data_IF_732321838994
#
_entry.id   IF_732321838994
#
_cell.length_a   1.000
_cell.length_b   1.000
_cell.length_c   1.000
_cell.angle_alpha   90.00
_cell.angle_beta   90.00
_cell.angle_gamma   90.00
#
_symmetry.space_group_name_H-M   'P 1'
#
loop_
_entity.id
_entity.type
_entity.pdbx_description
1 polymer ?
#
# COMPACT_ATOMS: atom_id res chain seq x y z
N UNK A 1 -29.37 34.69 29.62
CA UNK A 1 -30.27 33.74 28.82
C UNK A 1 -28.91 32.12 28.82
N UNK A 2 -28.88 31.16 29.38
CA UNK A 2 -27.65 30.47 29.79
C UNK A 2 -28.58 29.13 29.19
N UNK A 3 -27.90 28.20 28.31
CA UNK A 3 -27.71 26.27 28.35
C UNK A 3 -26.48 26.17 29.11
N UNK A 4 -26.81 25.91 30.32
CA UNK A 4 -25.80 24.44 30.47
C UNK A 4 -26.68 23.26 30.25
N UNK A 5 -25.72 22.52 29.28
CA UNK A 5 -26.01 20.83 29.15
C UNK A 5 -25.16 20.07 29.78
N UNK A 6 -25.64 19.25 30.83
CA UNK A 6 -25.03 18.88 31.98
C UNK A 6 -24.75 17.46 31.60
N UNK A 7 -23.62 16.66 32.06
CA UNK A 7 -23.31 15.06 32.54
C UNK A 7 -23.09 14.45 31.25
N UNK A 8 -21.95 13.76 31.18
CA UNK A 8 -21.88 12.27 30.81
C UNK A 8 -20.85 12.46 31.32
N UNK A 9 -20.36 11.68 32.38
CA UNK A 9 -19.71 10.77 33.14
C UNK A 9 -19.75 9.17 33.14
N UNK A 10 -19.07 8.42 32.47
CA UNK A 10 -18.90 7.41 33.10
C UNK A 10 -17.26 6.63 32.15
N UNK A 11 -15.90 6.40 32.98
CA UNK A 11 -15.21 5.49 32.84
C UNK A 11 -15.30 4.23 32.12
N UNK A 12 -13.88 4.63 31.33
CA UNK A 12 -13.44 3.41 31.93
C UNK A 12 -12.22 3.60 30.73
N UNK A 13 -10.83 3.08 31.78
CA UNK A 13 -9.53 3.06 31.24
C UNK A 13 -9.60 1.91 30.04
N UNK A 14 -9.25 2.46 28.82
CA UNK A 14 -8.11 1.83 27.76
C UNK A 14 -7.00 1.59 28.74
N UNK A 15 -6.37 0.94 29.35
CA UNK A 15 -4.51 0.71 29.28
C UNK A 15 -4.63 -0.49 28.27
N UNK A 16 -4.14 0.19 27.26
CA UNK A 16 -4.50 -0.98 26.42
C UNK A 16 -2.50 -1.34 25.81
N UNK A 17 -2.25 -2.01 27.05
CA UNK A 17 -0.44 -2.62 26.91
C UNK A 17 -0.47 -3.50 26.32
N UNK A 18 -0.49 -3.71 24.61
CA UNK A 18 0.20 -4.48 24.29
C UNK A 18 1.26 -4.33 23.47
N UNK A 19 2.19 -5.15 23.74
CA UNK A 19 4.03 -4.70 23.46
C UNK A 19 4.11 -3.86 22.31
N UNK A 20 4.46 -3.15 22.22
CA UNK A 20 5.07 -2.24 20.68
C UNK A 20 6.29 -3.28 20.24
N UNK A 21 5.69 -3.95 19.18
CA UNK A 21 6.14 -3.31 17.70
C UNK A 21 6.11 -2.11 17.09
N UNK A 22 6.44 -1.31 17.36
CA UNK A 22 6.41 -0.07 16.26
C UNK A 22 6.09 -0.22 15.28
N UNK A 23 4.63 0.31 15.08
CA UNK A 23 4.22 0.42 13.69
C UNK A 23 4.45 0.90 13.08
N UNK A 24 5.62 0.43 12.50
CA UNK A 24 6.17 1.30 11.26
C UNK A 24 5.70 1.43 10.17
N UNK A 25 5.22 2.37 9.48
CA UNK A 25 4.62 2.38 7.71
C UNK A 25 5.37 2.13 6.76
N UNK A 26 5.39 0.87 6.06
CA UNK A 26 6.48 0.36 4.98
C UNK A 26 5.60 0.05 3.64
N UNK A 27 6.74 -0.46 2.66
CA UNK A 27 6.05 -1.14 1.52
C UNK A 27 6.13 -2.47 1.85
N UNK A 28 4.67 -2.98 1.80
CA UNK A 28 4.79 -4.70 1.63
C UNK A 28 5.18 -4.86 0.31
N UNK A 29 6.51 -5.88 0.05
CA UNK A 29 6.84 -6.48 -1.27
C UNK A 29 5.70 -6.91 -1.85
N UNK A 30 5.77 -6.88 -3.26
CA UNK A 30 4.62 -7.40 -4.26
C UNK A 30 5.04 -8.25 -4.95
N UNK A 31 6.33 -7.88 -5.83
CA UNK A 31 7.16 -8.45 -7.05
C UNK A 31 8.31 -7.57 -7.04
N UNK A 32 9.28 -8.53 -7.46
CA UNK A 32 10.67 -8.01 -7.92
C UNK A 32 11.02 -8.63 -9.14
N UNK A 33 11.32 -8.11 -10.43
CA UNK A 33 12.44 -8.58 -11.77
C UNK A 33 13.14 -7.73 -12.54
N UNK A 34 14.32 -8.20 -12.99
CA UNK A 34 15.35 -7.33 -13.56
C UNK A 34 14.89 -7.08 -14.54
N UNK A 35 13.59 -7.05 -15.01
CA UNK A 35 12.93 -6.40 -16.22
C UNK A 35 11.55 -5.70 -16.11
N UNK A 36 11.08 -5.02 -16.39
CA UNK A 36 9.67 -4.41 -16.40
C UNK A 36 8.76 -6.18 -17.02
N UNK A 37 8.77 -5.99 -18.15
CA UNK A 37 7.99 -7.28 -18.00
C UNK A 37 7.93 -8.35 -17.38
N UNK A 38 9.44 -8.81 -17.24
CA UNK A 38 8.95 -9.86 -16.18
C UNK A 38 8.83 -9.20 -14.56
N UNK A 39 8.35 -8.04 -14.16
CA UNK A 39 8.02 -7.42 -12.73
C UNK A 39 6.17 -7.21 -13.19
N UNK A 40 5.69 -7.62 -14.52
CA UNK A 40 4.45 -7.44 -14.79
C UNK A 40 4.02 -8.77 -14.52
N UNK A 41 4.44 -9.67 -15.01
CA UNK A 41 4.51 -11.41 -15.02
C UNK A 41 4.79 -11.67 -13.94
N UNK A 42 5.33 -11.28 -13.03
CA UNK A 42 5.30 -11.69 -11.42
C UNK A 42 4.46 -10.86 -10.79
N UNK A 43 3.95 -9.75 -10.99
CA UNK A 43 2.61 -9.17 -10.67
C UNK A 43 1.26 -9.88 -11.30
N UNK A 44 1.34 -10.49 -12.51
CA UNK A 44 0.07 -11.26 -12.85
C UNK A 44 -0.21 -12.79 -11.86
N UNK A 45 1.27 -13.29 -11.62
CA UNK A 45 1.16 -14.95 -11.07
C UNK A 45 0.83 -14.46 -9.77
N UNK A 46 0.67 -13.29 -8.88
CA UNK A 46 0.80 -13.29 -7.59
C UNK A 46 -0.72 -13.86 -6.97
N UNK A 47 -0.52 -14.56 -6.16
CA UNK A 47 -2.38 -14.78 -5.34
C UNK A 47 -2.83 -14.07 -4.15
N UNK A 48 -1.74 -13.10 -3.34
CA UNK A 48 -1.72 -12.88 -2.35
C UNK A 48 -2.94 -11.82 -1.95
N UNK A 49 -3.75 -11.28 -2.94
CA UNK A 49 -4.81 -10.51 -2.88
C UNK A 49 -5.60 -11.01 -3.75
N UNK A 50 -5.75 -12.25 -4.09
CA UNK A 50 -6.73 -12.82 -5.15
C UNK A 50 -5.94 -13.14 -6.49
N UNK A 51 -6.40 -13.46 -7.07
CA UNK A 51 -6.02 -14.06 -9.13
C UNK A 51 -6.33 -13.00 -9.38
N UNK A 52 -4.91 -11.73 -9.87
CA UNK A 52 -4.47 -10.90 -10.55
C UNK A 52 -4.97 -11.17 -11.90
N UNK A 53 -5.76 -10.99 -12.94
CA UNK A 53 -5.57 -11.36 -14.61
C UNK A 53 -5.47 -9.90 -14.87
N UNK A 54 -5.42 -9.00 -14.80
CA UNK A 54 -4.64 -7.59 -15.91
C UNK A 54 -4.05 -6.85 -14.82
N UNK A 55 -2.93 -5.92 -15.37
CA UNK A 55 -2.27 -4.88 -14.85
C UNK A 55 -2.77 -3.55 -15.54
N UNK A 56 -3.05 -2.66 -14.71
CA UNK A 56 -2.87 -1.19 -15.58
C UNK A 56 -2.20 0.05 -14.71
N UNK A 57 -1.48 1.23 -15.72
CA UNK A 57 -0.38 2.00 -15.08
C UNK A 57 -1.70 3.47 -14.74
N UNK A 58 -1.49 3.30 -13.39
CA UNK A 58 -2.27 4.51 -13.15
C UNK A 58 -1.64 5.85 -13.14
N UNK A 59 0.05 6.02 -13.23
CA UNK A 59 0.25 6.93 -13.35
C UNK A 59 1.77 6.80 -13.43
N UNK A 60 2.55 7.71 -14.06
CA UNK A 60 4.10 7.50 -14.94
C UNK A 60 4.83 8.79 -14.47
N UNK A 61 6.48 8.06 -14.42
CA UNK A 61 7.33 9.75 -14.22
C UNK A 61 7.24 10.51 -13.14
N UNK A 62 7.99 11.83 -13.31
CA UNK A 62 7.98 12.98 -12.23
C UNK A 62 6.48 12.91 -11.70
N UNK A 63 5.63 12.59 -12.06
CA UNK A 63 4.02 12.96 -11.15
C UNK A 63 4.19 11.62 -10.30
N UNK A 64 5.23 10.93 -10.05
CA UNK A 64 5.10 9.51 -9.23
C UNK A 64 5.59 10.15 -7.73
N UNK A 65 5.43 9.91 -6.56
CA UNK A 65 6.42 10.48 -6.18
C UNK A 65 5.21 10.23 -4.02
N UNK A 66 4.82 9.84 -3.36
CA UNK A 66 4.52 10.13 -1.94
C UNK A 66 4.95 8.91 -0.93
N UNK A 67 6.15 8.57 -0.62
CA UNK A 67 6.76 7.77 -0.01
C UNK A 67 8.25 7.91 0.18
N UNK A 68 8.64 6.36 1.18
CA UNK A 68 10.52 6.72 0.92
C UNK A 68 11.01 6.30 -0.27
N UNK A 69 10.64 6.00 -1.04
CA UNK A 69 10.76 5.06 -2.61
C UNK A 69 10.82 6.29 -3.93
N UNK A 70 11.89 6.52 -4.57
CA UNK A 70 11.66 7.09 -6.44
C UNK A 70 10.82 6.06 -6.90
N UNK A 71 9.20 6.34 -6.70
CA UNK A 71 8.26 5.46 -7.08
C UNK A 71 8.17 6.33 -8.68
N UNK A 72 8.23 5.16 -9.88
CA UNK A 72 8.26 5.95 -11.37
C UNK A 72 6.98 5.12 -11.79
N UNK A 73 6.15 4.62 -11.06
CA UNK A 73 5.03 3.97 -11.80
C UNK A 73 4.16 3.58 -10.54
N UNK A 74 2.52 4.41 -10.56
CA UNK A 74 1.43 3.50 -9.73
C UNK A 74 0.66 2.75 -10.43
N UNK A 75 0.37 1.63 -10.08
CA UNK A 75 -0.24 0.66 -10.43
C UNK A 75 -1.40 -0.13 -9.97
N UNK A 76 -2.54 -0.70 -10.74
CA UNK A 76 -3.62 -1.24 -10.61
C UNK A 76 -3.47 -3.00 -11.02
N UNK A 77 -3.49 -3.49 -9.56
CA UNK A 77 -3.57 -5.22 -10.14
C UNK A 77 -5.46 -5.29 -10.01
N UNK A 78 -5.51 -5.87 -10.81
CA UNK A 78 -6.57 -6.06 -11.44
C UNK A 78 -7.74 -7.48 -11.33
N UNK A 79 -8.62 -7.96 -11.18
CA UNK A 79 -9.22 -9.34 -11.50
C UNK A 79 -10.09 -9.23 -12.69
N UNK A 80 -10.03 -10.02 -13.70
CA UNK A 80 -11.22 -10.26 -14.11
C UNK A 80 -12.01 -9.76 -14.39
N UNK A 81 -12.77 -8.91 -13.65
CA UNK A 81 -13.75 -8.17 -14.30
C UNK A 81 -13.88 -6.50 -13.79
N UNK A 82 -11.85 -6.48 -13.75
CA UNK A 82 -11.53 -5.02 -13.77
C UNK A 82 -11.21 -4.44 -12.31
N UNK A 83 -11.78 -5.14 -11.41
CA UNK A 83 -11.97 -4.47 -10.04
C UNK A 83 -10.53 -4.46 -9.36
N UNK A 84 -10.32 -3.26 -9.00
CA UNK A 84 -9.39 -3.01 -8.38
C UNK A 84 -8.90 -4.26 -7.00
N UNK A 85 -7.86 -4.90 -7.01
CA UNK A 85 -7.78 -5.97 -5.96
C UNK A 85 -6.23 -4.66 -4.87
N UNK A 86 -5.81 -4.19 -5.52
CA UNK A 86 -4.75 -3.62 -4.54
C UNK A 86 -3.78 -2.65 -5.94
N UNK A 87 -3.64 -1.25 -4.88
CA UNK A 87 -2.71 -0.54 -5.70
C UNK A 87 -1.46 -0.63 -5.06
N UNK A 88 -0.28 -0.92 -6.47
CA UNK A 88 1.16 -0.55 -5.75
C UNK A 88 2.09 0.35 -6.67
N UNK A 89 3.08 0.82 -5.75
CA UNK A 89 4.11 1.95 -6.60
C UNK A 89 4.91 1.19 -7.05
N UNK A 90 5.75 1.41 -7.90
CA UNK A 90 7.04 0.71 -8.64
C UNK A 90 7.89 1.40 -8.76
N UNK A 91 9.06 0.97 -8.20
CA UNK A 91 10.58 2.07 -8.54
C UNK A 91 11.68 0.95 -9.16
N UNK A 92 12.62 1.95 -9.50
CA UNK A 92 13.58 1.08 -10.04
C UNK A 92 14.89 0.36 -8.57
N UNK A 93 15.46 -0.98 -8.49
CA UNK A 93 16.40 -0.88 -7.75
C UNK A 93 17.75 -0.36 -8.55
N UNK A 94 19.03 -0.33 -7.01
CA UNK A 94 19.98 0.48 -7.61
C UNK A 94 20.93 -0.58 -8.27
N UNK A 95 20.69 -2.12 -8.53
CA UNK A 95 21.21 -2.92 -9.42
C UNK A 95 20.65 -2.95 -10.75
N UNK A 96 19.89 -1.87 -10.95
CA UNK A 96 18.88 -1.74 -12.13
C UNK A 96 17.77 -2.79 -12.47
N UNK A 97 17.60 -3.22 -11.57
CA UNK A 97 16.23 -4.24 -11.33
C UNK A 97 15.05 -2.84 -11.72
N UNK A 98 13.72 -3.98 -10.79
CA UNK A 98 12.46 -3.19 -10.92
C UNK A 98 11.63 -4.07 -9.51
N UNK A 99 11.01 -3.40 -8.73
CA UNK A 99 10.46 -3.69 -7.55
C UNK A 99 8.93 -3.19 -7.95
N UNK A 100 8.25 -3.71 -7.25
CA UNK A 100 7.02 -3.25 -6.69
C UNK A 100 6.37 -3.19 -5.08
N UNK A 101 5.88 -2.57 -4.65
CA UNK A 101 5.15 -2.54 -3.01
C UNK A 101 3.70 -2.08 -2.81
N UNK A 102 3.31 -2.82 -1.76
CA UNK A 102 2.31 -1.73 -1.82
C UNK A 102 2.23 -0.82 -0.55
N UNK A 103 2.13 -0.20 -0.09
CA UNK A 103 2.07 1.02 0.90
C UNK A 103 1.35 0.34 2.07
N UNK A 104 1.85 0.07 3.20
CA UNK A 104 1.24 -0.11 4.73
C UNK A 104 1.14 1.07 5.32
N UNK A 105 0.13 1.88 5.53
CA UNK A 105 -0.27 2.63 6.40
C UNK A 105 0.12 2.50 8.01
N UNK A 106 1.25 2.79 8.88
CA UNK A 106 0.54 2.39 10.27
C UNK A 106 -0.71 3.64 10.71
N UNK A 107 -2.05 2.92 11.76
CA UNK A 107 -2.29 3.73 11.55
C UNK A 107 -2.51 3.72 13.59
N UNK A 108 -2.23 4.51 14.28
CA UNK A 108 -2.71 4.62 15.48
C UNK A 108 -3.81 4.85 16.12
#
# INVERSE_FOLDING_TARGET
MGCVVLVCGVLTACAGSTGGSDCVSDYAPVASATTWAGLKDAMLDTVRWGRVDSVRVQARGHDVGAGDQDAVRVVDLLNRHGRRLVQVDVWRTPGGGWQAGAWRQCID
#
